data_IF_184927137013
#
_entry.id   IF_184927137013
#
_cell.length_a   1.000
_cell.length_b   1.000
_cell.length_c   1.000
_cell.angle_alpha   90.00
_cell.angle_beta   90.00
_cell.angle_gamma   90.00
#
_symmetry.space_group_name_H-M   'P 1'
#
loop_
_entity.id
_entity.type
_entity.pdbx_description
1 polymer ?
#
# COMPACT_ATOMS: atom_id res chain seq x y z
N UNK A 1 17.22 -3.55 48.28
CA UNK A 1 16.88 -4.21 47.05
C UNK A 1 15.81 -3.93 46.44
N UNK A 2 16.26 -2.91 45.10
CA UNK A 2 16.22 -2.31 43.80
C UNK A 2 15.45 -3.80 43.25
N UNK A 3 14.86 -4.15 43.19
CA UNK A 3 13.98 -5.14 41.81
C UNK A 3 14.62 -4.57 40.62
N UNK A 4 15.37 -5.14 39.63
CA UNK A 4 15.64 -4.55 38.34
C UNK A 4 14.57 -4.90 37.47
N UNK A 5 13.51 -3.84 37.36
CA UNK A 5 12.29 -3.85 36.24
C UNK A 5 13.38 -4.46 35.06
N UNK A 6 12.72 -5.59 34.39
CA UNK A 6 12.94 -6.39 32.99
C UNK A 6 12.69 -5.47 32.31
N UNK A 7 13.80 -5.14 31.31
CA UNK A 7 13.16 -4.41 30.24
C UNK A 7 12.26 -4.88 29.48
N UNK A 8 11.36 -3.58 29.29
CA UNK A 8 9.87 -4.13 28.35
C UNK A 8 10.54 -4.83 26.85
N UNK A 9 10.04 -5.88 26.67
CA UNK A 9 10.84 -6.45 25.37
C UNK A 9 10.10 -5.69 24.66
N UNK A 10 10.48 -5.63 23.41
CA UNK A 10 9.65 -5.41 21.95
C UNK A 10 8.85 -6.22 21.30
N UNK A 11 7.49 -5.62 21.50
CA UNK A 11 6.30 -6.91 21.13
C UNK A 11 6.62 -6.69 19.47
N UNK A 12 5.23 -8.09 19.16
CA UNK A 12 5.90 -8.11 17.65
C UNK A 12 4.31 -8.03 16.90
N UNK A 13 3.83 -7.57 15.50
CA UNK A 13 2.64 -8.45 15.01
C UNK A 13 3.50 -8.54 13.60
N UNK A 14 3.11 -9.56 13.12
CA UNK A 14 2.28 -11.21 13.89
C UNK A 14 3.31 -11.48 15.11
N UNK A 15 2.58 -11.90 16.26
CA UNK A 15 3.75 -12.39 17.31
C UNK A 15 4.29 -13.42 17.35
N UNK A 16 5.55 -13.69 17.68
CA UNK A 16 6.88 -14.69 17.05
C UNK A 16 5.77 -16.07 17.29
N UNK A 17 5.87 -16.97 16.21
CA UNK A 17 5.34 -18.61 16.27
C UNK A 17 4.28 -18.19 16.25
N UNK A 18 3.35 -17.01 15.69
CA UNK A 18 2.24 -16.75 15.06
C UNK A 18 1.59 -17.75 14.18
N UNK A 19 0.71 -18.20 14.16
CA UNK A 19 -0.11 -19.45 13.08
C UNK A 19 -1.61 -18.69 12.51
N UNK A 20 -1.63 -18.64 11.15
CA UNK A 20 -3.08 -18.43 10.25
C UNK A 20 -2.53 -17.35 9.99
N UNK A 21 -1.87 -16.39 10.11
CA UNK A 21 -1.50 -14.80 9.53
C UNK A 21 -1.88 -14.65 8.28
N UNK A 22 -2.46 -13.65 7.75
CA UNK A 22 -2.38 -13.78 6.53
C UNK A 22 -1.55 -13.20 5.52
N UNK A 23 -1.03 -13.72 4.53
CA UNK A 23 0.06 -13.19 3.45
C UNK A 23 0.38 -11.82 3.77
N UNK A 24 -0.67 -11.15 3.40
CA UNK A 24 -0.65 -8.94 3.13
C UNK A 24 0.02 -8.75 4.79
N UNK A 25 -0.41 -9.11 6.14
CA UNK A 25 0.06 -8.77 6.80
C UNK A 25 1.42 -7.52 6.94
N UNK A 26 1.00 -6.54 7.69
CA UNK A 26 2.31 -5.49 8.28
C UNK A 26 3.58 -6.47 9.15
N UNK A 27 4.22 -6.39 9.42
CA UNK A 27 5.21 -6.33 10.63
C UNK A 27 5.79 -5.07 11.14
N UNK A 28 5.05 -5.75 12.62
CA UNK A 28 5.06 -3.99 13.48
C UNK A 28 5.98 -4.55 14.67
N UNK A 29 6.68 -3.43 14.96
CA UNK A 29 8.11 -3.70 16.36
C UNK A 29 6.89 -2.57 17.33
N UNK A 30 6.59 -3.09 18.29
CA UNK A 30 6.54 -1.88 19.72
C UNK A 30 7.15 -2.37 20.30
N UNK A 31 8.08 -0.35 20.86
CA UNK A 31 9.02 -0.25 21.37
C UNK A 31 8.44 0.34 23.01
N UNK A 32 9.19 0.26 23.72
CA UNK A 32 8.81 1.07 25.57
C UNK A 32 8.76 2.37 25.30
N UNK A 33 9.68 3.17 24.05
CA UNK A 33 10.31 4.23 23.74
C UNK A 33 10.15 4.40 22.07
N UNK A 34 10.16 5.46 21.87
CA UNK A 34 9.87 5.91 20.03
C UNK A 34 11.16 5.47 19.65
N UNK A 35 11.34 4.14 18.36
CA UNK A 35 12.23 4.43 18.34
C UNK A 35 12.62 5.49 16.86
N UNK A 36 13.98 5.55 16.58
CA UNK A 36 14.75 6.36 15.41
C UNK A 36 14.53 5.50 14.18
N UNK A 37 14.31 5.85 12.79
CA UNK A 37 14.71 4.88 11.62
C UNK A 37 15.95 5.83 11.37
N UNK A 38 16.93 4.62 11.30
CA UNK A 38 17.88 4.70 10.92
C UNK A 38 18.22 4.54 9.24
N UNK A 39 19.36 4.86 8.64
CA UNK A 39 19.36 5.00 7.00
C UNK A 39 20.49 4.18 6.54
N UNK A 40 20.51 2.81 6.91
CA UNK A 40 21.36 1.71 6.79
C UNK A 40 20.35 0.26 7.22
N UNK A 41 21.02 -1.00 7.15
CA UNK A 41 20.82 -2.26 7.05
C UNK A 41 19.31 -2.44 6.41
N UNK A 42 19.27 -3.95 6.72
CA UNK A 42 18.40 -4.34 5.68
C UNK A 42 17.20 -5.52 6.59
N UNK A 43 15.89 -5.40 6.30
CA UNK A 43 14.88 -5.73 6.47
C UNK A 43 14.89 -7.15 5.62
N UNK A 44 14.84 -8.41 5.96
CA UNK A 44 14.71 -9.38 4.84
C UNK A 44 14.08 -10.56 5.88
N UNK A 45 12.54 -10.94 4.49
CA UNK A 45 11.92 -12.48 4.99
C UNK A 45 12.34 -13.10 4.24
N UNK A 46 12.37 -14.52 4.60
CA UNK A 46 12.90 -16.00 4.14
C UNK A 46 11.56 -16.94 4.28
N UNK A 47 11.43 -17.84 3.51
CA UNK A 47 10.61 -19.18 3.11
C UNK A 47 12.04 -19.99 4.33
N UNK A 48 11.28 -20.32 6.01
CA UNK A 48 11.41 -21.05 6.16
C UNK A 48 11.72 -22.24 6.32
N UNK A 49 10.96 -22.92 5.23
CA UNK A 49 11.62 -24.36 4.58
C UNK A 49 12.85 -24.73 3.81
N UNK A 50 13.23 -23.15 2.97
CA UNK A 50 14.68 -23.66 2.28
C UNK A 50 15.49 -22.55 2.36
N UNK A 51 15.35 -21.48 3.85
CA UNK A 51 16.10 -20.43 3.15
C UNK A 51 16.04 -19.63 2.32
N UNK A 52 14.77 -19.69 0.94
CA UNK A 52 14.98 -18.72 0.10
C UNK A 52 14.53 -17.04 0.40
N UNK A 53 15.70 -16.43 0.68
CA UNK A 53 14.86 -15.05 0.48
C UNK A 53 14.10 -14.97 -0.24
N UNK A 54 12.38 -13.94 0.37
CA UNK A 54 11.46 -13.44 -0.43
C UNK A 54 11.37 -12.26 -0.52
N UNK A 55 11.94 -11.09 0.53
CA UNK A 55 11.71 -9.77 0.25
C UNK A 55 13.03 -9.51 0.99
N UNK A 56 13.28 -7.98 0.83
CA UNK A 56 14.27 -7.53 1.49
C UNK A 56 14.13 -5.97 1.19
N UNK A 57 14.04 -5.28 2.31
CA UNK A 57 14.10 -3.29 2.44
C UNK A 57 15.50 -3.12 2.79
N UNK A 58 16.04 -2.48 2.15
CA UNK A 58 17.67 -1.98 2.28
C UNK A 58 17.36 -0.41 2.48
N UNK A 59 17.48 0.11 4.03
CA UNK A 59 17.33 1.45 4.39
C UNK A 59 18.58 2.70 3.25
N UNK A 60 19.58 1.32 3.26
CA UNK A 60 20.66 2.77 2.12
C UNK A 60 19.48 3.33 1.20
N UNK A 61 18.79 2.94 0.35
CA UNK A 61 17.78 3.12 -0.44
C UNK A 61 16.52 4.15 -0.09
N UNK A 62 16.82 5.43 -0.53
CA UNK A 62 15.67 6.14 -0.11
C UNK A 62 14.33 5.79 -0.30
N UNK A 63 13.19 6.16 0.37
CA UNK A 63 11.61 5.95 0.14
C UNK A 63 11.52 6.63 -1.38
N UNK A 64 11.66 7.35 -1.27
CA UNK A 64 11.43 8.30 -2.70
C UNK A 64 11.91 9.85 -2.75
N UNK A 65 11.85 10.66 -3.78
CA UNK A 65 12.29 11.86 -4.36
C UNK A 65 11.59 12.59 -3.23
N UNK A 66 12.41 13.74 -2.83
CA UNK A 66 12.25 14.73 -1.89
C UNK A 66 11.85 16.00 -2.42
N UNK A 67 12.16 15.85 -3.59
CA UNK A 67 12.31 17.28 -4.63
C UNK A 67 12.21 17.30 -5.72
N UNK A 68 10.74 17.98 -6.44
CA UNK A 68 10.17 17.91 -7.93
C UNK A 68 11.61 17.67 -8.79
N UNK A 69 10.31 16.83 -9.89
CA UNK A 69 11.92 17.45 -11.27
C UNK A 69 12.07 18.10 -11.96
N UNK A 70 13.34 18.89 -12.46
CA UNK A 70 13.46 19.40 -13.04
C UNK A 70 13.57 19.47 -14.64
N UNK A 71 12.50 20.30 -15.20
CA UNK A 71 12.38 20.13 -16.39
C UNK A 71 11.49 20.99 -17.20
N UNK A 72 11.58 20.68 -18.73
CA UNK A 72 10.08 21.17 -19.05
C UNK A 72 9.02 20.42 -18.70
N UNK A 73 7.76 20.73 -19.18
CA UNK A 73 6.71 19.49 -19.28
C UNK A 73 6.73 18.42 -20.01
N UNK A 74 6.15 17.46 -19.81
CA UNK A 74 6.47 16.26 -20.80
C UNK A 74 5.20 16.26 -21.42
N UNK A 75 4.96 15.98 -22.85
CA UNK A 75 3.98 16.06 -23.67
C UNK A 75 3.14 15.12 -23.05
N UNK A 76 1.71 14.86 -23.31
CA UNK A 76 0.26 13.85 -23.11
C UNK A 76 1.13 12.73 -23.73
N UNK A 77 0.47 11.30 -23.39
CA UNK A 77 0.87 10.10 -24.43
C UNK A 77 0.19 10.18 -25.95
N UNK A 78 0.49 9.90 -26.88
CA UNK A 78 0.48 10.14 -28.13
C UNK A 78 -0.84 9.00 -28.53
N UNK A 79 -0.97 8.00 -27.70
CA UNK A 79 -1.61 6.85 -28.09
C UNK A 79 -2.20 6.34 -26.80
N UNK A 80 -3.35 5.41 -26.79
CA UNK A 80 -4.03 5.15 -25.53
C UNK A 80 -3.28 4.25 -25.38
N UNK A 81 -3.87 3.77 -23.84
CA UNK A 81 -2.63 3.29 -22.49
C UNK A 81 -2.97 1.73 -22.53
N UNK A 82 -2.46 1.14 -22.73
CA UNK A 82 -2.33 -0.14 -23.04
C UNK A 82 -2.62 -0.89 -21.62
N UNK A 83 -3.67 -1.41 -20.91
CA UNK A 83 -3.71 -1.94 -19.82
C UNK A 83 -3.66 -4.03 -20.18
N UNK A 84 -2.94 -4.36 -20.17
CA UNK A 84 -2.19 -5.58 -19.75
C UNK A 84 -2.40 -5.84 -18.94
N UNK A 85 -3.85 -7.10 -18.73
CA UNK A 85 -3.69 -8.12 -17.54
C UNK A 85 -2.68 -9.34 -17.34
N UNK A 86 -2.47 -9.20 -15.78
CA UNK A 86 -1.42 -9.93 -15.24
C UNK A 86 -1.22 -9.98 -14.22
N UNK A 87 -0.79 -10.98 -13.49
CA UNK A 87 0.11 -10.62 -12.08
C UNK A 87 1.29 -10.43 -11.96
N UNK A 88 1.84 -9.38 -11.59
CA UNK A 88 3.15 -8.86 -11.46
C UNK A 88 3.26 -8.22 -10.43
N UNK A 89 4.29 -8.48 -9.68
CA UNK A 89 4.79 -8.24 -8.64
C UNK A 89 6.51 -8.04 -8.40
N UNK A 90 7.05 -7.78 -7.25
CA UNK A 90 8.83 -7.80 -7.24
C UNK A 90 9.17 -9.12 -7.04
N UNK A 91 8.33 -10.05 -6.64
CA UNK A 91 8.86 -11.94 -7.26
C UNK A 91 8.92 -11.80 -8.74
N UNK A 92 8.62 -11.36 -9.58
CA UNK A 92 8.49 -12.10 -10.89
C UNK A 92 8.59 -10.73 -11.74
N UNK A 93 8.72 -9.58 -11.99
CA UNK A 93 8.67 -8.56 -12.31
C UNK A 93 9.64 -7.03 -11.50
N UNK A 94 10.64 -6.99 -12.05
CA UNK A 94 11.08 -5.36 -11.80
C UNK A 94 10.56 -4.45 -11.87
N UNK A 95 10.02 -4.11 -10.71
CA UNK A 95 9.57 -2.87 -10.72
C UNK A 95 10.36 -1.66 -11.25
N UNK A 96 9.40 -0.88 -11.59
CA UNK A 96 9.92 0.54 -12.81
C UNK A 96 9.98 -0.01 -13.78
N UNK A 97 9.47 -1.43 -14.68
CA UNK A 97 9.51 -1.53 -15.83
C UNK A 97 8.69 -0.64 -16.39
N UNK A 98 8.51 -0.43 -17.51
CA UNK A 98 7.24 0.56 -18.18
C UNK A 98 6.52 -0.20 -18.75
N UNK A 99 5.65 0.90 -18.90
CA UNK A 99 4.20 0.67 -19.32
C UNK A 99 3.99 1.77 -19.85
N UNK A 100 3.35 0.98 -21.38
CA UNK A 100 2.75 1.85 -22.44
C UNK A 100 3.78 2.06 -22.72
N UNK A 101 3.80 4.00 -22.88
CA UNK A 101 4.92 4.49 -23.86
C UNK A 101 5.76 5.05 -22.74
N UNK A 102 5.21 5.13 -21.38
CA UNK A 102 6.72 5.47 -20.39
C UNK A 102 8.04 5.24 -20.67
N UNK A 103 8.97 5.84 -20.11
CA UNK A 103 10.54 5.54 -19.49
C UNK A 103 10.17 4.67 -17.87
N UNK A 104 11.28 3.84 -18.35
CA UNK A 104 11.94 3.34 -17.16
C UNK A 104 11.83 3.96 -15.58
N UNK A 105 11.04 3.87 -14.63
CA UNK A 105 11.51 4.98 -13.16
C UNK A 105 12.51 4.06 -12.35
N UNK A 106 12.88 5.43 -12.03
CA UNK A 106 14.50 5.36 -11.41
C UNK A 106 14.73 4.26 -10.17
N UNK A 107 15.76 3.50 -10.45
CA UNK A 107 16.10 2.64 -9.34
C UNK A 107 16.66 3.07 -8.07
N UNK A 108 17.09 4.17 -8.22
CA UNK A 108 17.43 5.10 -6.92
C UNK A 108 16.74 5.20 -5.66
N UNK A 109 15.55 4.82 -5.59
CA UNK A 109 14.41 5.06 -4.45
C UNK A 109 13.83 3.50 -4.56
N UNK A 110 12.93 3.10 -3.34
CA UNK A 110 12.47 2.01 -3.10
C UNK A 110 11.22 1.60 -4.22
N UNK A 111 10.83 0.74 -4.73
CA UNK A 111 9.86 0.48 -5.52
C UNK A 111 9.25 -0.62 -5.07
N UNK A 112 7.83 -0.49 -4.99
CA UNK A 112 6.99 -1.43 -5.26
C UNK A 112 5.84 -1.61 -5.97
N UNK A 113 5.47 -3.03 -6.95
CA UNK A 113 4.70 -2.99 -7.70
C UNK A 113 3.06 -2.96 -7.11
N UNK A 114 2.35 -1.93 -7.14
CA UNK A 114 0.87 -2.10 -6.57
C UNK A 114 -0.12 -2.75 -7.67
N UNK A 115 -1.27 -3.25 -7.54
CA UNK A 115 -2.01 -3.57 -8.06
C UNK A 115 -1.98 -3.88 -9.97
N UNK A 116 -0.73 -5.13 -9.87
CA UNK A 116 -0.11 -5.25 -11.07
C UNK A 116 0.41 -4.05 -11.63
N UNK A 117 1.03 -2.81 -11.18
CA UNK A 117 1.38 -1.98 -12.16
C UNK A 117 2.90 -1.84 -11.84
N UNK A 118 3.32 -2.10 -13.21
CA UNK A 118 4.85 -2.67 -13.26
C UNK A 118 5.58 -1.38 -13.10
N UNK A 119 5.20 -0.12 -13.65
CA UNK A 119 6.15 1.28 -13.46
C UNK A 119 6.63 0.95 -11.91
N UNK A 120 5.88 1.25 -10.79
CA UNK A 120 6.05 0.62 -9.28
C UNK A 120 5.20 1.96 -8.99
N UNK A 121 5.71 2.27 -7.89
CA UNK A 121 5.35 3.23 -6.77
C UNK A 121 6.40 3.61 -5.45
N UNK A 122 6.93 4.66 -5.44
CA UNK A 122 8.29 4.99 -4.35
C UNK A 122 7.13 4.58 -3.26
N UNK A 123 7.41 4.17 -1.86
CA UNK A 123 6.87 3.78 -0.54
C UNK A 123 7.99 3.48 0.44
N UNK A 124 7.46 4.33 1.30
CA UNK A 124 8.11 4.10 3.08
C UNK A 124 8.52 2.21 3.62
N UNK A 125 8.91 1.73 3.28
CA UNK A 125 9.68 0.51 3.57
C UNK A 125 9.00 0.30 5.65
N UNK A 126 9.25 1.46 6.09
CA UNK A 126 9.00 1.10 7.67
C UNK A 126 8.17 3.01 7.75
N UNK A 127 7.26 2.61 8.75
CA UNK A 127 7.05 3.96 8.94
C UNK A 127 6.85 4.15 10.25
N UNK A 128 6.98 5.09 11.29
CA UNK A 128 7.15 5.03 12.44
C UNK A 128 6.11 6.19 12.95
N UNK A 129 5.49 5.66 13.81
CA UNK A 129 4.69 6.22 14.80
C UNK A 129 4.31 5.83 15.98
N UNK A 130 4.77 7.19 16.99
CA UNK A 130 5.22 7.07 18.36
C UNK A 130 5.88 5.97 18.43
N UNK A 131 5.98 4.85 19.53
CA UNK A 131 6.34 4.30 19.90
C UNK A 131 6.31 2.52 18.49
N UNK A 132 5.88 3.07 17.70
CA UNK A 132 5.68 1.42 17.12
C UNK A 132 6.18 2.07 16.01
N UNK A 133 6.51 1.11 15.11
CA UNK A 133 7.56 0.97 13.55
C UNK A 133 6.77 -0.39 13.10
N UNK A 134 6.10 0.26 12.00
CA UNK A 134 5.25 -1.03 11.09
C UNK A 134 6.27 -0.77 9.75
N UNK A 135 6.72 -2.19 9.42
CA UNK A 135 7.69 -2.52 8.37
C UNK A 135 6.50 -2.82 7.29
N UNK A 136 6.80 -2.46 5.66
CA UNK A 136 5.75 -2.21 4.78
C UNK A 136 6.65 -3.52 3.70
N UNK A 137 6.46 -4.69 3.66
CA UNK A 137 6.84 -5.63 2.44
C UNK A 137 6.50 -5.58 1.34
N UNK A 138 7.27 -5.66 0.11
CA UNK A 138 6.62 -5.57 -0.96
C UNK A 138 5.41 -6.21 -1.31
N UNK A 139 4.34 -5.55 -2.14
CA UNK A 139 2.81 -6.23 -1.72
C UNK A 139 3.65 -7.72 -2.49
N UNK A 140 2.42 -8.72 -2.46
CA UNK A 140 2.03 -9.42 -2.74
C UNK A 140 3.21 -10.76 -2.86
N UNK A 141 3.58 -10.74 -2.00
CA UNK A 141 5.06 -11.47 -1.86
C UNK A 141 5.22 -12.93 -0.96
N UNK A 142 4.48 -12.66 0.47
CA UNK A 142 4.12 -13.78 0.87
C UNK A 142 3.00 -14.84 0.31
N UNK A 143 3.12 -16.28 0.78
CA UNK A 143 2.03 -16.84 -0.17
C UNK A 143 1.91 -17.68 1.20
N UNK A 144 0.43 -18.16 0.54
CA UNK A 144 -0.34 -19.21 1.55
C UNK A 144 0.00 -20.76 2.14
N UNK A 145 -0.03 -20.87 3.00
CA UNK A 145 1.05 -22.60 3.67
C UNK A 145 1.92 -21.71 3.62
N UNK A 146 2.86 -21.00 4.09
CA UNK A 146 4.10 -21.39 4.43
C UNK A 146 4.66 -20.56 5.94
N UNK A 147 5.82 -20.77 5.93
CA UNK A 147 6.07 -20.07 7.60
C UNK A 147 7.74 -19.46 6.86
N UNK A 148 7.61 -18.12 7.66
CA UNK A 148 8.37 -17.42 6.97
C UNK A 148 9.58 -16.87 8.51
N UNK A 149 10.78 -16.61 8.35
CA UNK A 149 11.19 -15.86 9.57
C UNK A 149 11.87 -13.99 8.67
N UNK A 150 12.38 -13.61 9.73
CA UNK A 150 12.50 -12.18 9.50
C UNK A 150 13.65 -12.04 9.99
N UNK A 151 14.18 -11.54 9.76
CA UNK A 151 15.70 -10.57 10.20
C UNK A 151 15.54 -9.21 9.67
N UNK A 152 15.96 -8.34 11.14
CA UNK A 152 16.08 -6.70 11.19
C UNK A 152 17.52 -6.25 11.43
N UNK A 153 18.43 -5.93 10.33
CA UNK A 153 20.11 -5.18 11.11
C UNK A 153 19.61 -4.07 12.10
N UNK A 154 20.63 -4.33 12.81
CA UNK A 154 20.80 -3.32 14.10
C UNK A 154 20.51 -1.76 13.48
N UNK A 155 21.42 -1.66 12.17
CA UNK A 155 20.88 -0.27 12.05
C UNK A 155 19.63 0.16 10.81
N UNK A 156 18.90 -1.17 11.25
CA UNK A 156 17.40 -0.36 10.84
C UNK A 156 16.81 0.83 11.62
N UNK A 157 16.17 0.39 13.31
CA UNK A 157 16.21 1.08 13.79
C UNK A 157 17.35 1.42 14.44
N UNK A 158 16.48 2.35 15.72
CA UNK A 158 17.48 2.79 17.16
C UNK A 158 16.62 3.43 18.09
N UNK A 159 16.87 2.98 19.30
CA UNK A 159 16.63 3.74 20.76
C UNK A 159 17.31 4.30 21.17
N UNK A 160 16.80 5.47 21.88
CA UNK A 160 17.94 6.18 22.96
C UNK A 160 18.26 5.60 23.99
N UNK A 161 18.27 4.76 24.46
CA UNK A 161 18.84 3.70 25.06
C UNK A 161 19.77 2.55 24.84
N UNK A 162 19.89 2.76 23.25
CA UNK A 162 20.42 1.64 22.79
C UNK A 162 19.80 0.09 22.62
N UNK A 163 18.78 -0.07 23.17
CA UNK A 163 18.20 -1.46 23.56
C UNK A 163 17.94 -2.15 22.42
N UNK A 164 17.92 -2.07 21.01
CA UNK A 164 17.78 -2.47 20.03
C UNK A 164 18.98 -3.05 19.43
N UNK A 165 19.08 -4.49 19.40
CA UNK A 165 19.92 -5.30 18.97
C UNK A 165 19.53 -5.88 17.08
N UNK A 166 18.45 -5.53 16.56
CA UNK A 166 18.12 -6.30 15.65
C UNK A 166 17.11 -7.26 15.88
N UNK A 167 17.17 -8.00 15.08
CA UNK A 167 16.10 -9.21 14.46
C UNK A 167 16.85 -10.78 13.95
N UNK A 168 17.79 -11.75 14.32
CA UNK A 168 18.76 -12.01 14.20
C UNK A 168 18.58 -14.02 13.84
N UNK A 169 18.92 -14.71 13.08
CA UNK A 169 18.86 -15.88 12.85
C UNK A 169 17.22 -16.49 12.48
N UNK A 170 16.95 -17.84 12.34
CA UNK A 170 16.14 -18.58 11.89
C UNK A 170 14.85 -18.33 12.71
N UNK A 171 15.42 -18.54 14.28
CA UNK A 171 14.12 -18.66 15.46
C UNK A 171 13.87 -17.03 15.94
N UNK A 172 14.35 -16.43 15.29
CA UNK A 172 14.59 -14.76 15.58
C UNK A 172 12.77 -14.28 16.19
N UNK A 173 12.14 -14.46 14.51
CA UNK A 173 10.73 -14.00 14.56
C UNK A 173 10.69 -14.50 13.40
N UNK A 174 9.52 -15.67 13.78
CA UNK A 174 8.64 -16.70 12.78
C UNK A 174 7.78 -16.47 13.14
N UNK A 175 6.84 -16.95 11.67
CA UNK A 175 5.22 -16.93 11.36
C UNK A 175 4.46 -17.76 10.34
N UNK A 176 3.86 -18.46 10.80
CA UNK A 176 3.00 -19.38 9.70
C UNK A 176 1.42 -18.50 9.00
N UNK A 177 1.49 -18.29 7.83
CA UNK A 177 0.63 -18.33 6.70
C UNK A 177 -0.34 -19.12 6.92
N UNK A 178 -1.89 -18.62 6.96
CA UNK A 178 -3.07 -19.38 6.46
C UNK A 178 -2.75 -20.44 5.75
N UNK A 179 -3.84 -21.34 5.27
CA UNK A 179 -3.56 -22.75 4.94
C UNK A 179 -3.77 -21.99 3.32
N UNK A 180 -5.05 -21.22 3.28
CA UNK A 180 -5.45 -21.20 1.89
C UNK A 180 -6.29 -19.85 1.54
N UNK A 181 -6.10 -19.13 0.54
CA UNK A 181 -6.64 -18.05 0.09
C UNK A 181 -8.54 -18.28 0.76
N UNK A 182 -9.73 -17.47 0.71
CA UNK A 182 -10.62 -17.43 0.41
C UNK A 182 -11.14 -18.05 -0.52
N UNK A 183 -12.27 -18.76 -0.84
CA UNK A 183 -12.28 -19.29 -1.65
C UNK A 183 -12.80 -17.79 -3.16
N UNK A 184 -12.06 -18.39 -4.24
CA UNK A 184 -11.96 -17.34 -5.77
C UNK A 184 -13.47 -16.81 -6.16
N UNK A 185 -14.29 -17.68 -5.62
CA UNK A 185 -15.74 -17.13 -6.01
C UNK A 185 -16.43 -16.53 -5.10
N UNK A 186 -15.86 -16.02 -3.75
CA UNK A 186 -16.23 -15.21 -2.78
C UNK A 186 -17.26 -14.29 -3.08
N UNK A 187 -18.22 -13.76 -3.16
CA UNK A 187 -18.81 -12.46 -3.35
C UNK A 187 -18.65 -11.47 -2.39
N UNK A 188 -18.31 -11.63 -0.77
CA UNK A 188 -17.62 -10.73 0.22
C UNK A 188 -16.59 -11.46 1.02
N UNK A 189 -15.78 -10.41 0.97
CA UNK A 189 -14.17 -10.27 1.23
C UNK A 189 -14.12 -9.50 2.45
N UNK A 190 -13.23 -9.70 3.78
CA UNK A 190 -13.40 -9.01 5.08
C UNK A 190 -11.63 -8.89 5.02
N UNK A 191 -11.74 -7.25 5.30
CA UNK A 191 -10.06 -6.60 5.68
C UNK A 191 -10.33 -6.34 6.96
N UNK A 192 -9.42 -6.93 7.58
CA UNK A 192 -9.09 -6.25 9.17
C UNK A 192 -7.64 -6.45 9.64
N UNK A 193 -7.52 -5.17 10.59
CA UNK A 193 -6.02 -4.68 9.89
C UNK A 193 -5.19 -5.70 11.64
N UNK A 194 -6.00 -6.09 12.43
CA UNK A 194 -5.65 -7.00 13.42
C UNK A 194 -5.32 -8.26 12.78
N UNK A 195 -5.95 -8.94 11.61
CA UNK A 195 -5.46 -10.31 10.73
C UNK A 195 -6.97 -11.21 11.00
N UNK A 196 -7.70 -10.74 11.66
CA UNK A 196 -9.32 -11.54 11.94
C UNK A 196 -10.10 -11.72 10.67
N UNK A 197 -9.52 -10.99 9.64
CA UNK A 197 -10.18 -10.66 8.59
C UNK A 197 -9.78 -11.95 7.51
N UNK A 198 -10.05 -11.90 5.90
CA UNK A 198 -9.37 -12.67 5.27
C UNK A 198 -7.93 -12.02 4.92
N UNK A 199 -8.10 -11.17 5.04
CA UNK A 199 -6.45 -9.75 4.26
C UNK A 199 -6.72 -8.97 5.61
N UNK A 200 -5.43 -8.72 5.46
CA UNK A 200 -4.85 -7.53 6.41
C UNK A 200 -5.12 -5.90 5.86
N UNK A 201 -5.10 -5.47 4.37
CA UNK A 201 -4.74 -4.54 3.84
C UNK A 201 -6.00 -4.57 3.07
N UNK A 202 -6.27 -3.50 2.55
CA UNK A 202 -7.49 -2.96 1.37
C UNK A 202 -6.75 -3.37 0.02
N UNK A 203 -5.58 -3.16 -0.19
CA UNK A 203 -4.81 -3.89 -1.27
C UNK A 203 -5.35 -5.14 -1.25
N UNK A 204 -4.67 -5.82 -0.59
CA UNK A 204 -4.68 -7.64 -1.04
C UNK A 204 -5.89 -8.18 -0.76
N UNK A 205 -6.76 -7.26 -0.73
CA UNK A 205 -8.60 -7.83 -1.12
C UNK A 205 -8.55 -7.28 -2.35
N UNK A 206 -8.24 -6.34 -2.78
CA UNK A 206 -8.74 -5.76 -3.73
C UNK A 206 -7.75 -6.13 -5.22
N UNK A 207 -6.65 -6.84 -5.15
CA UNK A 207 -5.43 -8.03 -5.41
C UNK A 207 -6.24 -9.16 -5.73
N UNK A 208 -7.23 -9.57 -4.86
CA UNK A 208 -7.62 -11.15 -4.82
C UNK A 208 -9.17 -10.62 -6.01
N UNK A 209 -9.58 -9.75 -6.23
CA UNK A 209 -10.58 -9.66 -6.86
C UNK A 209 -10.11 -9.84 -8.35
N UNK A 210 -10.61 -10.90 -9.01
CA UNK A 210 -9.97 -10.79 -10.68
C UNK A 210 -10.54 -9.39 -11.66
N UNK A 211 -9.82 -9.28 -12.57
CA UNK A 211 -10.18 -8.37 -13.55
C UNK A 211 -11.35 -8.42 -14.03
N UNK A 212 -12.19 -7.71 -14.54
CA UNK A 212 -13.37 -7.60 -15.26
C UNK A 212 -14.55 -8.33 -15.05
N UNK A 213 -14.22 -9.05 -14.03
CA UNK A 213 -15.11 -10.12 -13.06
C UNK A 213 -16.71 -9.53 -13.40
N UNK A 214 -17.68 -9.83 -14.09
CA UNK A 214 -18.99 -9.23 -13.91
C UNK A 214 -19.66 -9.95 -12.57
N UNK A 215 -19.45 -10.45 -12.19
CA UNK A 215 -19.74 -10.41 -10.66
C UNK A 215 -19.76 -9.54 -9.37
N UNK A 216 -20.75 -9.21 -8.56
CA UNK A 216 -20.34 -8.17 -7.69
C UNK A 216 -19.96 -8.95 -6.39
N UNK A 217 -18.70 -8.11 -5.86
CA UNK A 217 -17.86 -8.39 -4.82
C UNK A 217 -18.06 -7.27 -3.85
N UNK A 218 -18.41 -7.74 -2.37
CA UNK A 218 -18.37 -7.06 -1.37
C UNK A 218 -16.78 -7.03 -0.42
N UNK A 219 -16.13 -6.28 -1.04
CA UNK A 219 -14.73 -5.71 0.17
C UNK A 219 -15.62 -5.46 1.22
N UNK A 220 -15.29 -6.22 2.80
CA UNK A 220 -16.04 -5.21 3.73
C UNK A 220 -14.84 -4.82 4.57
N UNK A 221 -14.73 -3.89 5.02
CA UNK A 221 -13.35 -3.11 5.52
C UNK A 221 -13.94 -3.04 7.00
N UNK A 222 -13.51 -3.41 8.45
CA UNK A 222 -13.75 -3.28 9.83
C UNK A 222 -12.76 -2.09 10.20
N UNK A 223 -13.32 -1.08 11.30
CA UNK A 223 -12.62 -0.66 11.74
C UNK A 223 -11.00 -0.38 12.00
N UNK A 224 -10.29 0.74 11.78
CA UNK A 224 -9.25 0.40 11.89
C UNK A 224 -8.67 1.59 10.88
N UNK A 225 -7.67 2.15 11.29
CA UNK A 225 -6.86 2.66 10.36
C UNK A 225 -5.35 1.66 9.36
N UNK A 226 -5.34 1.78 8.25
CA UNK A 226 -5.03 1.38 7.31
C UNK A 226 -3.63 2.35 6.83
N UNK A 227 -2.58 2.37 7.13
CA UNK A 227 -1.84 3.01 6.15
C UNK A 227 -1.24 2.89 4.93
N UNK A 228 -1.69 2.75 3.94
CA UNK A 228 -1.10 2.59 2.26
C UNK A 228 -1.73 3.16 1.30
N UNK A 229 -1.21 2.70 0.32
CA UNK A 229 -1.50 3.42 -1.37
C UNK A 229 -2.58 2.25 -1.56
N UNK A 230 -3.33 2.66 -2.10
CA UNK A 230 -4.56 1.47 -2.89
C UNK A 230 -4.62 1.92 -4.38
N UNK A 231 -3.94 0.63 -5.17
CA UNK A 231 -4.25 1.15 -6.69
C UNK A 231 -5.01 0.04 -7.12
N UNK A 232 -5.52 0.06 -8.15
CA UNK A 232 -6.18 -1.27 -8.63
C UNK A 232 -6.88 -0.67 -10.15
N UNK A 233 -6.62 -1.29 -11.16
CA UNK A 233 -7.31 -1.27 -12.42
C UNK A 233 -7.87 -2.30 -12.89
N UNK A 234 -8.57 -2.21 -13.67
CA UNK A 234 -9.67 -3.22 -14.66
C UNK A 234 -10.53 -4.16 -13.83
N UNK A 235 -11.01 -3.21 -12.81
CA UNK A 235 -11.77 -4.32 -11.83
C UNK A 235 -13.32 -3.73 -12.22
N UNK A 236 -14.17 -4.61 -12.13
CA UNK A 236 -15.56 -4.20 -12.30
C UNK A 236 -16.51 -4.93 -11.28
N UNK A 237 -17.51 -4.00 -10.73
CA UNK A 237 -18.67 -4.44 -9.84
C UNK A 237 -18.23 -5.18 -8.15
N UNK A 238 -17.40 -3.75 -7.58
CA UNK A 238 -16.27 -3.91 -6.32
C UNK A 238 -17.15 -2.77 -5.67
N UNK A 239 -17.71 -3.22 -4.59
CA UNK A 239 -17.94 -2.38 -3.16
C UNK A 239 -17.08 -2.36 -2.14
N UNK A 240 -16.41 -1.16 -2.13
CA UNK A 240 -15.22 -1.41 -0.51
C UNK A 240 -16.25 -0.35 0.22
N UNK A 241 -16.76 -1.39 1.26
CA UNK A 241 -17.83 -1.11 2.34
C UNK A 241 -17.39 -1.21 3.75
N UNK A 242 -16.98 0.18 4.42
CA UNK A 242 -16.38 0.60 5.73
C UNK A 242 -17.81 0.10 6.82
N UNK A 243 -17.54 -0.27 7.59
CA UNK A 243 -17.94 -0.39 8.82
C UNK A 243 -18.21 0.60 9.77
N UNK A 244 -17.69 1.40 9.20
CA UNK A 244 -17.78 3.15 10.17
C UNK A 244 -17.44 4.27 9.14
N UNK A 245 -17.94 5.18 8.60
CA UNK A 245 -17.17 5.87 8.33
C UNK A 245 -15.99 7.15 8.64
N UNK A 246 -15.97 7.14 10.03
CA UNK A 246 -14.74 7.55 10.92
C UNK A 246 -13.99 6.68 11.25
N UNK A 247 -14.18 5.37 11.59
CA UNK A 247 -13.12 4.55 11.68
C UNK A 247 -12.76 3.29 10.63
N UNK A 248 -12.81 3.80 9.68
CA UNK A 248 -12.67 2.96 8.61
C UNK A 248 -11.78 4.11 8.07
N UNK A 249 -10.61 4.29 8.03
CA UNK A 249 -9.47 5.54 7.55
C UNK A 249 -8.29 4.65 6.70
N UNK A 250 -8.36 4.64 5.48
CA UNK A 250 -6.87 4.32 4.51
C UNK A 250 -6.75 5.50 4.01
N UNK A 251 -5.03 5.66 4.16
CA UNK A 251 -4.35 6.78 4.43
C UNK A 251 -3.21 6.76 3.78
N UNK A 252 -2.38 7.68 3.37
CA UNK A 252 -0.69 7.69 3.10
C UNK A 252 -0.65 8.98 2.58
N UNK A 253 0.86 9.08 2.89
CA UNK A 253 1.09 10.60 2.28
C UNK A 253 2.06 10.45 1.02
N UNK A 254 0.90 10.25 -0.34
CA UNK A 254 1.61 10.72 -1.68
C UNK A 254 1.11 11.75 -2.20
N UNK A 255 2.63 12.14 -2.81
CA UNK A 255 2.03 13.69 -4.30
C UNK A 255 2.99 13.47 -5.40
N UNK A 256 2.63 14.26 -5.73
CA UNK A 256 3.66 14.17 -7.29
C UNK A 256 5.24 14.38 -6.99
N UNK A 257 5.54 14.77 -6.19
CA UNK A 257 6.67 14.85 -5.73
C UNK A 257 7.43 13.65 -5.22
N UNK A 258 6.67 12.85 -4.80
CA UNK A 258 7.12 11.36 -4.08
C UNK A 258 6.67 10.33 -4.72
N UNK A 259 5.55 10.38 -5.71
CA UNK A 259 5.35 9.49 -6.60
C UNK A 259 4.58 10.21 -8.08
N UNK A 260 6.12 11.06 -9.04
CA UNK A 260 5.95 11.52 -9.97
C UNK A 260 5.09 10.61 -11.33
N UNK A 261 4.60 11.27 -12.33
CA UNK A 261 4.94 11.08 -13.57
C UNK A 261 6.25 10.44 -14.58
N UNK A 262 6.19 9.77 -15.24
CA UNK A 262 7.57 9.97 -15.63
C UNK A 262 7.75 10.86 -16.30
N UNK A 263 9.00 11.17 -16.78
CA UNK A 263 9.93 12.07 -17.00
C UNK A 263 9.62 12.40 -18.98
N UNK A 264 9.22 11.15 -19.49
CA UNK A 264 8.48 11.67 -20.65
C UNK A 264 7.06 12.10 -20.67
N UNK A 265 6.29 11.01 -20.58
CA UNK A 265 4.65 11.26 -20.10
C UNK A 265 4.24 12.44 -19.59
N UNK A 266 3.32 12.84 -19.26
CA UNK A 266 2.38 13.80 -18.80
C UNK A 266 1.23 13.04 -18.40
N UNK A 267 0.74 13.18 -17.28
CA UNK A 267 -1.23 12.41 -17.56
C UNK A 267 -2.28 13.83 -17.35
N UNK A 268 -3.10 13.19 -17.81
CA UNK A 268 -3.97 14.04 -17.61
C UNK A 268 -5.43 12.91 -17.49
N UNK A 269 -7.08 13.64 -17.39
CA UNK A 269 -8.33 13.14 -17.11
C UNK A 269 -8.47 12.64 -18.23
N UNK A 270 -8.36 12.36 -19.31
CA UNK A 270 -8.76 11.52 -20.89
C UNK A 270 -8.57 10.18 -20.35
N UNK A 271 -9.52 9.26 -20.54
CA UNK A 271 -9.88 8.05 -21.07
C UNK A 271 -8.59 7.13 -21.76
N UNK A 272 -7.76 6.00 -21.30
CA UNK A 272 -6.52 5.47 -21.64
C UNK A 272 -5.20 6.91 -22.01
N UNK A 273 -5.08 7.38 -20.89
CA UNK A 273 -4.30 8.42 -20.77
C UNK A 273 -3.25 7.22 -19.35
N UNK A 274 -1.61 7.73 -19.60
CA UNK A 274 -0.48 6.71 -18.21
C UNK A 274 -1.37 7.34 -17.00
N UNK A 275 -1.57 6.35 -16.22
CA UNK A 275 -2.59 6.89 -14.66
C UNK A 275 -1.27 7.36 -13.66
N UNK A 276 -2.16 8.02 -13.27
CA UNK A 276 -1.39 8.67 -11.99
C UNK A 276 -1.08 8.02 -11.37
N UNK A 277 -0.56 8.69 -10.04
CA UNK A 277 0.64 8.01 -8.74
C UNK A 277 0.65 8.71 -7.49
N UNK A 278 0.03 9.56 -7.99
CA UNK A 278 -0.15 10.75 -6.99
C UNK A 278 -1.30 10.53 -6.03
N UNK A 279 -2.37 10.22 -5.68
CA UNK A 279 -3.42 9.59 -4.91
C UNK A 279 -3.19 8.68 -4.00
N UNK A 280 -3.77 8.97 -2.78
CA UNK A 280 -3.61 8.00 -1.56
C UNK A 280 -4.25 6.63 -2.26
N UNK A 281 -5.55 6.86 -2.84
CA UNK A 281 -6.52 5.67 -3.09
C UNK A 281 -6.96 6.13 -5.20
N UNK A 282 -6.55 5.05 -5.59
CA UNK A 282 -6.72 4.91 -7.21
C UNK A 282 -7.94 3.91 -7.55
N UNK A 283 -8.76 4.38 -8.58
CA UNK A 283 -9.53 2.91 -9.93
C UNK A 283 -9.35 3.68 -11.10
N UNK A 284 -8.13 2.82 -11.64
CA UNK A 284 -7.82 3.03 -13.17
C UNK A 284 -8.66 2.13 -13.81
N UNK A 285 -9.11 2.29 -15.24
CA UNK A 285 -9.99 1.76 -16.11
C UNK A 285 -11.02 0.47 -15.44
N UNK A 286 -11.82 1.21 -14.75
CA UNK A 286 -12.44 0.14 -13.79
C UNK A 286 -13.91 0.92 -13.76
N UNK A 287 -14.81 0.09 -13.55
CA UNK A 287 -16.54 0.36 -13.71
C UNK A 287 -17.36 -0.67 -12.58
N UNK A 288 -18.12 0.56 -11.80
CA UNK A 288 -19.10 -0.06 -11.08
C UNK A 288 -18.73 -0.22 -9.79
N UNK A 289 -17.43 0.84 -9.51
CA UNK A 289 -16.87 0.92 -8.58
C UNK A 289 -17.98 1.42 -7.44
N UNK A 290 -17.88 0.80 -6.07
CA UNK A 290 -18.65 1.33 -4.77
C UNK A 290 -17.82 1.85 -3.65
N UNK A 291 -17.74 3.09 -3.14
CA UNK A 291 -16.95 3.40 -1.79
C UNK A 291 -18.36 3.88 -0.94
N UNK A 292 -17.94 3.22 0.11
CA UNK A 292 -19.66 3.53 0.80
C UNK A 292 -18.55 3.28 2.41
N UNK A 293 -19.28 4.40 3.29
CA UNK A 293 -19.10 4.41 4.79
C UNK A 293 -17.73 4.13 5.03
N UNK A 294 -16.83 4.96 4.38
CA UNK A 294 -15.05 5.04 4.79
C UNK A 294 -14.62 6.38 4.32
N UNK A 295 -13.52 6.66 5.18
CA UNK A 295 -12.71 7.79 5.19
C UNK A 295 -11.53 7.22 4.31
N UNK A 296 -11.20 7.94 3.17
CA UNK A 296 -9.86 8.57 2.44
C UNK A 296 -9.06 9.35 2.64
N UNK A 297 -7.62 9.11 2.99
CA UNK A 297 -7.02 10.59 3.01
C UNK A 297 -5.21 10.53 2.81
N UNK A 298 -5.19 11.57 1.47
CA UNK A 298 -4.15 12.14 1.61
C UNK A 298 -3.26 13.24 2.66
N UNK A 299 -2.14 12.44 3.28
CA UNK A 299 -1.53 13.64 4.26
C UNK A 299 -0.50 14.65 3.69
N UNK A 300 -0.25 14.13 2.35
CA UNK A 300 0.95 14.99 1.79
C UNK A 300 0.03 16.44 1.28
N UNK A 301 1.24 17.62 1.12
CA UNK A 301 0.52 18.87 0.15
C UNK A 301 1.10 18.90 -0.96
N UNK A 302 0.57 19.81 -1.78
CA UNK A 302 0.71 20.15 -3.37
C UNK A 302 -0.48 19.57 -4.31
N UNK A 303 -0.05 18.99 -4.79
CA UNK A 303 -0.78 18.11 -5.99
C UNK A 303 -0.68 16.95 -5.21
N UNK A 304 -1.75 16.37 -4.50
CA UNK A 304 -1.85 15.21 -3.49
C UNK A 304 -3.43 14.95 -3.57
N UNK A 305 -3.59 14.32 -3.99
CA UNK A 305 -5.47 13.41 -3.78
C UNK A 305 -5.78 12.83 -3.00
N UNK A 306 -6.72 13.05 -2.33
CA UNK A 306 -7.54 11.61 -1.74
C UNK A 306 -7.56 10.47 -2.21
N UNK A 307 -8.56 10.67 -3.14
CA UNK A 307 -9.14 9.63 -4.16
C UNK A 307 -9.00 10.17 -5.37
N UNK A 308 -8.56 9.40 -6.38
CA UNK A 308 -8.47 9.76 -7.57
C UNK A 308 -9.69 8.01 -8.53
N UNK A 309 -10.68 8.53 -9.28
CA UNK A 309 -11.60 7.72 -10.10
C UNK A 309 -11.41 7.75 -11.64
N UNK A 310 -10.87 6.54 -12.45
CA UNK A 310 -11.30 7.00 -13.73
C UNK A 310 -12.14 5.76 -14.44
N UNK A 311 -13.17 5.81 -15.24
CA UNK A 311 -13.90 4.56 -15.51
C UNK A 311 -15.33 5.37 -15.63
N UNK A 312 -16.40 4.56 -15.44
CA UNK A 312 -17.45 4.85 -15.61
C UNK A 312 -18.76 3.95 -14.72
N UNK A 313 -19.67 4.45 -13.97
CA UNK A 313 -21.03 3.89 -13.23
C UNK A 313 -20.38 3.94 -11.85
N UNK A 314 -19.61 4.46 -11.33
CA UNK A 314 -18.80 4.88 -10.23
C UNK A 314 -19.88 5.32 -8.96
N UNK A 315 -19.46 5.25 -7.86
CA UNK A 315 -21.09 5.63 -6.53
C UNK A 315 -19.58 5.83 -5.18
N UNK A 316 -19.60 7.00 -4.81
CA UNK A 316 -18.87 7.60 -3.71
C UNK A 316 -20.05 8.16 -2.69
N UNK A 317 -20.74 6.94 -1.94
CA UNK A 317 -21.63 7.79 -0.80
C UNK A 317 -21.18 7.28 0.54
N UNK A 318 -21.53 8.60 1.27
CA UNK A 318 -20.99 8.52 2.42
C UNK A 318 -19.93 8.60 3.04
N UNK A 319 -18.87 9.02 2.65
CA UNK A 319 -17.19 9.28 2.73
C UNK A 319 -16.61 10.59 2.92
N UNK A 320 -15.43 10.33 3.42
CA UNK A 320 -14.90 11.99 3.54
C UNK A 320 -13.74 11.42 2.59
N UNK A 321 -13.41 12.53 2.13
CA UNK A 321 -12.39 12.37 1.22
C UNK A 321 -11.36 13.14 1.46
N UNK A 322 -10.08 13.52 1.95
CA UNK A 322 -8.89 14.88 2.34
C UNK A 322 -8.02 14.20 1.44
N UNK A 323 -7.28 15.75 1.18
CA UNK A 323 -6.50 15.52 0.30
C UNK A 323 -5.90 17.14 0.09
N UNK A 324 -4.69 17.65 -0.58
CA UNK A 324 -4.33 19.07 -1.10
C UNK A 324 -4.95 19.64 -1.93
N UNK A 325 -4.59 19.22 -3.25
CA UNK A 325 -4.99 20.04 -4.67
C UNK A 325 -5.12 18.65 -4.93
N UNK A 326 -6.43 18.86 -6.12
CA UNK A 326 -6.95 18.01 -6.67
C UNK A 326 -7.44 16.67 -5.99
N UNK A 327 -8.16 17.32 -4.39
CA UNK A 327 -8.36 16.33 -3.23
C UNK A 327 -9.05 15.44 -3.64
N UNK A 328 -10.25 15.08 -4.78
CA UNK A 328 -11.07 14.11 -5.23
C UNK A 328 -11.06 14.25 -6.88
N UNK A 329 -10.61 13.85 -7.09
CA UNK A 329 -10.19 13.54 -9.25
C UNK A 329 -10.94 12.33 -9.57
N UNK A 330 -12.18 12.89 -10.10
CA UNK A 330 -12.88 12.01 -11.59
C UNK A 330 -12.71 12.00 -12.35
N UNK A 331 -12.18 10.98 -13.33
CA UNK A 331 -12.45 11.12 -15.00
C UNK A 331 -13.55 9.81 -15.19
N UNK A 332 -14.57 10.62 -15.57
CA UNK A 332 -15.78 9.83 -15.88
C UNK A 332 -17.04 9.26 -15.15
N UNK A 333 -18.29 9.00 -15.40
CA UNK A 333 -19.30 9.27 -15.01
C UNK A 333 -19.31 8.52 -13.08
N UNK A 334 -19.60 9.16 -12.10
CA UNK A 334 -19.80 8.89 -10.72
C UNK A 334 -21.04 9.61 -9.80
N UNK A 335 -21.48 8.89 -9.36
CA UNK A 335 -22.57 9.72 -8.45
C UNK A 335 -21.77 9.80 -6.79
N UNK A 336 -22.14 11.00 -6.85
CA UNK A 336 -21.36 11.50 -5.30
C UNK A 336 -22.38 11.96 -4.27
N UNK A 337 -23.09 11.31 -3.57
CA UNK A 337 -23.79 11.41 -2.24
C UNK A 337 -23.38 11.22 -0.82
N UNK A 338 -24.00 12.71 0.11
CA UNK A 338 -23.57 12.00 2.06
C UNK A 338 -22.24 12.48 2.13
N UNK A 339 -21.53 13.04 1.20
CA UNK A 339 -19.60 12.70 1.39
C UNK A 339 -19.21 14.22 1.65
N UNK A 340 -18.07 14.05 2.38
CA UNK A 340 -17.41 14.96 2.47
C UNK A 340 -15.72 15.57 1.92
N UNK A 341 -15.68 16.39 1.14
CA UNK A 341 -14.41 16.56 0.21
C UNK A 341 -13.50 17.65 1.18
N UNK A 342 -12.60 17.50 1.41
CA UNK A 342 -11.44 18.21 1.92
C UNK A 342 -10.05 18.66 1.22
N UNK A 343 -10.16 20.15 0.74
CA UNK A 343 -8.97 20.28 -0.18
C UNK A 343 -8.21 21.68 0.54
N UNK A 344 -6.84 21.37 0.22
CA UNK A 344 -6.36 22.99 0.03
C UNK A 344 -6.48 23.89 -0.81
N UNK A 345 -6.59 23.81 -1.70
CA UNK A 345 -6.22 24.20 -3.38
C UNK A 345 -8.10 23.68 -4.15
N UNK A 346 -7.72 23.69 -5.60
CA UNK A 346 -8.10 22.81 -6.22
C UNK A 346 -8.80 22.11 -5.77
N UNK A 347 -9.98 21.47 -5.12
CA UNK A 347 -10.64 20.94 -4.64
C UNK A 347 -11.40 19.49 -5.05
N UNK A 348 -11.88 19.56 -6.36
CA UNK A 348 -11.99 18.58 -7.31
C UNK A 348 -12.54 19.13 -8.70
#
# INVERSE_FOLDING_TARGET
MTASAQPASVKRFPADKARGVNPDTRLVLTFPSPPTLGKSGQIRIYDAANDRLVDTLDLSIPPGPAAGAAGAPAPYTPAPYEYVSGRFTNANTLAGTPSGAAVPTSRDFQLTIIGGFTDGFHFYPVIVHDNVATIYAHNSLLEYNKTYYVQVDPGVLTLADGGFTGVSGKQGWTFSTKRAPPPANSARLVVSGDGAGDFNTVQGAIDFVPDRDSRPVTIFIRNGMYEEIVYFRNKTNVTFLGEDRERVVVYYTNNEVFNPHPSNISTNEWPGTFPSRRAAFMGDNSSGIHLINLSIKNTARGQAEGLLLMGERNIVSHVTVVGSGDALQINGPVYVTDSLILGDGDTI
#
